data_IF_180886415683
#
_entry.id   IF_180886415683
#
_cell.length_a   1.000
_cell.length_b   1.000
_cell.length_c   1.000
_cell.angle_alpha   90.00
_cell.angle_beta   90.00
_cell.angle_gamma   90.00
#
_symmetry.space_group_name_H-M   'P 1'
#
loop_
_entity.id
_entity.type
_entity.pdbx_description
1 polymer ?
#
# COMPACT_ATOMS: atom_id res chain seq x y z
N UNK A 1 19.52 3.77 9.44
CA UNK A 1 18.51 3.93 9.11
C UNK A 1 17.94 3.19 8.29
N UNK A 2 16.97 2.09 8.87
CA UNK A 2 16.48 0.93 8.07
C UNK A 2 15.22 1.44 7.16
N UNK A 3 15.77 2.10 5.75
CA UNK A 3 15.14 2.52 4.77
C UNK A 3 14.64 1.25 3.71
N UNK A 4 13.27 0.49 4.65
CA UNK A 4 13.12 -0.42 3.67
C UNK A 4 12.35 -0.20 2.79
N UNK A 5 12.87 -0.58 1.42
CA UNK A 5 13.08 -0.10 -0.12
C UNK A 5 11.31 0.02 -0.65
N UNK A 6 10.44 -0.89 0.37
CA UNK A 6 8.95 -1.52 0.02
C UNK A 6 8.65 -0.23 0.29
N UNK A 7 8.59 0.53 1.57
CA UNK A 7 8.19 1.97 1.78
C UNK A 7 8.39 3.17 1.06
N UNK A 8 9.67 3.05 0.81
CA UNK A 8 9.93 4.31 -0.23
C UNK A 8 9.25 4.59 -1.47
N UNK A 9 8.54 3.16 -2.22
CA UNK A 9 8.22 3.23 -3.36
C UNK A 9 7.00 3.40 -3.18
N UNK A 10 6.38 2.90 -1.93
CA UNK A 10 4.87 3.21 -1.58
C UNK A 10 4.56 5.09 -1.20
N UNK A 11 5.67 5.00 -0.56
CA UNK A 11 6.02 6.75 -0.29
C UNK A 11 5.30 7.32 -1.58
N UNK A 12 6.50 6.93 -2.44
CA UNK A 12 6.84 7.79 -4.13
C UNK A 12 5.16 7.59 -4.74
N UNK A 13 4.86 6.85 -4.37
CA UNK A 13 3.66 6.25 -4.94
C UNK A 13 1.98 7.04 -4.48
N UNK A 14 2.47 7.27 -3.17
CA UNK A 14 0.96 8.61 -2.31
C UNK A 14 1.29 9.69 -2.46
N UNK A 15 2.49 10.31 -3.29
CA UNK A 15 2.97 11.47 -3.34
C UNK A 15 2.43 11.76 -4.53
N UNK A 16 2.00 11.46 -5.72
CA UNK A 16 1.29 11.31 -7.34
C UNK A 16 0.23 10.91 -7.38
N UNK A 17 -0.91 10.52 -6.03
CA UNK A 17 -1.97 9.99 -5.99
C UNK A 17 -2.87 11.58 -5.86
N UNK A 18 -3.10 12.38 -6.62
CA UNK A 18 -4.31 13.60 -6.84
C UNK A 18 -5.69 12.86 -5.63
N UNK A 19 -6.62 11.99 -5.84
CA UNK A 19 -7.35 11.72 -5.13
C UNK A 19 -7.29 11.55 -3.57
N UNK A 20 -7.62 12.28 -2.48
CA UNK A 20 -7.38 12.16 -1.01
C UNK A 20 -7.63 10.87 -0.28
N UNK A 21 -9.22 10.34 -1.10
CA UNK A 21 -9.80 9.26 -0.62
C UNK A 21 -8.90 7.83 -0.47
N UNK A 22 -8.22 7.78 -1.93
CA UNK A 22 -6.91 6.87 -2.25
C UNK A 22 -5.72 6.55 -1.55
N UNK A 23 -5.48 8.46 -1.05
CA UNK A 23 -4.18 8.12 -0.79
C UNK A 23 -4.59 7.86 0.97
N UNK A 24 -5.52 7.89 1.19
CA UNK A 24 -6.04 8.07 2.47
C UNK A 24 -6.19 6.50 3.13
N UNK A 25 -6.44 5.74 2.07
CA UNK A 25 -6.34 3.85 2.16
C UNK A 25 -4.66 3.42 1.91
N UNK A 26 -3.83 4.40 1.13
CA UNK A 26 -2.58 4.08 0.84
C UNK A 26 -1.72 4.36 1.86
N UNK A 27 -2.34 5.49 2.81
CA UNK A 27 -1.37 5.55 3.88
C UNK A 27 -1.62 4.96 5.19
N UNK A 28 -3.27 4.24 5.13
CA UNK A 28 -3.31 3.28 6.01
C UNK A 28 -2.38 2.06 5.56
N UNK A 29 -2.26 1.73 4.45
CA UNK A 29 -1.90 -0.05 3.98
C UNK A 29 -0.67 0.71 4.47
N UNK A 30 -0.14 1.75 4.32
CA UNK A 30 1.68 1.47 4.83
C UNK A 30 2.20 1.53 6.12
N UNK A 31 1.26 2.58 6.58
CA UNK A 31 1.56 2.18 8.38
C UNK A 31 1.01 0.25 8.80
N UNK A 32 -0.38 0.07 8.54
CA UNK A 32 -0.17 -1.52 8.18
C UNK A 32 0.76 -2.21 8.17
N UNK A 33 1.63 -2.05 7.33
CA UNK A 33 2.88 -2.70 7.14
C UNK A 33 3.95 -2.56 7.81
N UNK A 34 4.17 -1.68 8.36
CA UNK A 34 5.22 -0.94 9.43
C UNK A 34 4.72 -1.38 10.52
N UNK A 35 4.00 -2.03 10.44
CA UNK A 35 3.83 -3.11 12.21
C UNK A 35 4.38 -4.09 12.16
N UNK A 36 5.02 -4.22 13.72
CA UNK A 36 5.59 -5.27 13.94
C UNK A 36 4.99 -6.67 14.27
N UNK A 37 3.55 -6.27 14.22
CA UNK A 37 2.53 -7.45 14.29
C UNK A 37 1.56 -7.54 13.53
N UNK A 38 1.88 -7.27 11.80
CA UNK A 38 1.18 -7.26 10.87
C UNK A 38 0.71 -8.51 10.57
N UNK A 39 -0.81 -8.33 10.27
CA UNK A 39 -1.39 -9.81 9.63
C UNK A 39 -1.77 -9.85 8.02
N UNK A 40 -1.58 -10.45 7.52
CA UNK A 40 -1.68 -10.66 5.97
C UNK A 40 -3.26 -10.38 5.73
N UNK A 41 -4.29 -10.75 6.69
CA UNK A 41 -5.60 -10.58 6.75
C UNK A 41 -5.79 -9.00 7.30
N UNK A 42 -5.09 -8.28 7.60
CA UNK A 42 -5.23 -6.64 7.86
C UNK A 42 -4.77 -6.09 6.57
N UNK A 43 -3.75 -6.29 6.01
CA UNK A 43 -2.75 -5.76 4.62
C UNK A 43 -4.12 -6.28 3.91
N UNK A 44 -5.29 -7.22 3.63
CA UNK A 44 -6.06 -7.92 3.05
C UNK A 44 -7.30 -6.70 2.74
N UNK A 45 -7.60 -7.04 4.27
CA UNK A 45 -8.53 -5.92 4.06
C UNK A 45 -8.49 -4.33 3.48
N UNK A 46 -7.19 -4.01 3.90
CA UNK A 46 -7.33 -2.58 3.15
C UNK A 46 -7.45 -2.64 1.71
N UNK A 47 -6.52 -3.42 1.60
CA UNK A 47 -6.29 -3.80 -0.38
C UNK A 47 -7.69 -3.83 -0.93
N UNK A 48 -8.39 -4.72 -0.31
CA UNK A 48 -9.87 -5.05 -0.80
C UNK A 48 -10.64 -4.00 -0.66
N UNK A 49 -10.29 -2.53 0.06
CA UNK A 49 -10.94 -1.23 0.20
C UNK A 49 -10.48 -0.30 -1.09
N UNK A 50 -9.05 -0.65 -1.07
CA UNK A 50 -8.67 -0.08 -2.07
C UNK A 50 -9.28 -0.67 -3.77
N UNK A 51 -9.22 -1.42 -3.84
CA UNK A 51 -10.24 -2.15 -4.93
C UNK A 51 -11.25 -1.74 -5.25
N UNK A 52 -12.29 -1.66 -3.79
CA UNK A 52 -13.71 -1.36 -4.21
C UNK A 52 -13.80 0.33 -4.89
N UNK A 53 -12.86 0.89 -4.46
CA UNK A 53 -12.60 2.57 -4.50
C UNK A 53 -11.64 3.00 -6.11
N UNK A 54 -11.01 2.11 -6.47
CA UNK A 54 -10.21 2.22 -7.45
C UNK A 54 -8.97 1.47 -7.74
N UNK A 55 -9.94 0.43 -8.53
CA UNK A 55 -9.32 -0.93 -9.01
C UNK A 55 -7.72 -1.17 -10.00
N UNK A 56 -7.57 0.01 -10.13
CA UNK A 56 -6.73 0.61 -11.36
C UNK A 56 -4.97 1.06 -9.97
N UNK A 57 -5.09 1.68 -9.25
CA UNK A 57 -4.58 1.70 -8.09
C UNK A 57 -3.95 0.37 -6.76
N UNK A 58 -5.07 -0.06 -6.67
CA UNK A 58 -5.09 -1.26 -5.86
C UNK A 58 -3.80 -2.26 -7.24
N UNK A 59 -4.24 -2.57 -8.60
CA UNK A 59 -3.52 -3.53 -8.91
C UNK A 59 -1.86 -3.33 -9.12
N UNK A 60 -2.15 -1.64 -9.49
CA UNK A 60 -0.82 -1.18 -9.54
C UNK A 60 -0.11 -1.14 -8.07
N UNK A 61 -0.49 -1.12 -6.81
CA UNK A 61 0.01 -1.35 -5.44
C UNK A 61 0.42 -2.93 -5.28
N UNK A 62 -0.77 -3.66 -6.16
CA UNK A 62 -0.53 -5.41 -5.53
C UNK A 62 0.62 -5.80 -6.32
N UNK A 63 1.09 -5.46 -7.43
CA UNK A 63 2.35 -5.20 -8.20
C UNK A 63 3.52 -5.04 -7.53
N UNK A 64 3.34 -3.77 -7.14
CA UNK A 64 4.94 -3.15 -6.60
C UNK A 64 4.82 -4.07 -5.36
N UNK A 65 3.86 -4.52 -4.73
CA UNK A 65 4.13 -5.44 -3.47
C UNK A 65 4.13 -6.74 -3.64
N UNK A 66 4.43 -7.56 -4.86
CA UNK A 66 4.64 -9.02 -5.29
C UNK A 66 5.48 -8.78 -6.31
N UNK A 67 6.32 -7.87 -7.00
CA UNK A 67 7.53 -7.58 -7.72
C UNK A 67 8.80 -8.21 -6.60
N UNK A 68 8.60 -8.01 -5.57
CA UNK A 68 9.72 -8.16 -4.55
C UNK A 68 10.00 -9.64 -3.84
N UNK A 69 8.65 -10.51 -4.27
CA UNK A 69 8.80 -11.61 -3.18
C UNK A 69 9.43 -12.83 -3.98
N UNK A 70 10.23 -12.18 -5.11
CA UNK A 70 11.51 -13.20 -5.47
C UNK A 70 12.53 -12.71 -5.10
#
# INVERSE_FOLDING_TARGET
MNDNPDIETLDTYIRKVGNQEIKGILLKLKNEIRKSDVTWESVKNILISLEQKDSKSAKEIFLLLLEKTE
#
